data_IF_098785207607
#
_entry.id   IF_098785207607
#
_cell.length_a   1.000
_cell.length_b   1.000
_cell.length_c   1.000
_cell.angle_alpha   90.00
_cell.angle_beta   90.00
_cell.angle_gamma   90.00
#
_symmetry.space_group_name_H-M   'P 1'
#
loop_
_entity.id
_entity.type
_entity.pdbx_description
1 polymer ?
#
# COMPACT_ATOMS: atom_id res chain seq x y z
N UNK A 1 -27.62 -10.50 4.58
CA UNK A 1 -26.85 -10.19 3.45
C UNK A 1 -25.50 -9.38 3.31
N UNK A 2 -24.58 -9.84 3.16
CA UNK A 2 -23.42 -8.82 3.36
C UNK A 2 -22.73 -8.22 2.58
N UNK A 3 -23.08 -6.60 2.54
CA UNK A 3 -23.07 -5.72 1.48
C UNK A 3 -21.83 -5.14 1.55
N UNK A 4 -20.51 -6.19 1.08
CA UNK A 4 -19.14 -6.10 0.84
C UNK A 4 -19.14 -5.05 -0.42
N UNK A 5 -18.69 -4.08 -0.15
CA UNK A 5 -18.12 -3.24 -1.56
C UNK A 5 -17.43 -3.99 -2.71
N UNK A 6 -17.74 -3.60 -4.06
CA UNK A 6 -17.01 -4.23 -4.85
C UNK A 6 -15.60 -3.95 -4.63
N UNK A 7 -14.49 -4.35 -5.47
CA UNK A 7 -13.29 -4.21 -6.00
C UNK A 7 -13.32 -3.13 -6.12
N UNK A 8 -13.95 -2.56 -6.61
CA UNK A 8 -13.37 -1.37 -7.59
C UNK A 8 -13.42 -0.09 -6.66
N UNK A 9 -14.97 0.15 -5.86
CA UNK A 9 -15.02 0.75 -4.86
C UNK A 9 -14.65 0.80 -3.30
N UNK A 10 -13.77 -0.12 -2.65
CA UNK A 10 -12.58 -0.62 -2.02
C UNK A 10 -11.57 0.06 -2.83
N UNK A 11 -11.05 -0.26 -3.93
CA UNK A 11 -9.72 0.49 -4.43
C UNK A 11 -10.20 2.08 -4.25
N UNK A 12 -11.27 2.61 -5.15
CA UNK A 12 -11.21 3.94 -4.84
C UNK A 12 -11.00 4.59 -3.64
N UNK A 13 -11.47 3.71 -2.42
CA UNK A 13 -11.90 4.28 -1.12
C UNK A 13 -10.12 4.10 -0.75
N UNK A 14 -9.78 3.26 -0.63
CA UNK A 14 -8.18 3.09 -0.57
C UNK A 14 -7.32 4.55 -0.68
N UNK A 15 -7.56 4.69 -2.17
CA UNK A 15 -6.96 5.06 -2.21
C UNK A 15 -7.35 7.05 -2.09
N UNK A 16 -8.23 7.41 -2.10
CA UNK A 16 -8.76 8.21 -1.18
C UNK A 16 -8.21 8.53 0.14
N UNK A 17 -8.36 7.03 1.24
CA UNK A 17 -7.81 7.27 2.40
C UNK A 17 -6.04 7.53 2.14
N UNK A 18 -5.98 7.25 1.51
CA UNK A 18 -4.16 7.13 1.39
C UNK A 18 -3.64 8.81 1.18
N UNK A 19 -4.20 9.14 0.19
CA UNK A 19 -4.47 10.73 0.24
C UNK A 19 -4.52 11.94 0.84
N UNK A 20 -5.61 11.20 1.83
CA UNK A 20 -6.06 12.00 2.84
C UNK A 20 -4.94 11.97 4.42
N UNK A 21 -4.40 11.01 4.26
CA UNK A 21 -3.66 10.45 5.20
C UNK A 21 -2.20 11.24 4.91
N UNK A 22 -1.91 10.97 3.65
CA UNK A 22 -0.43 11.68 3.39
C UNK A 22 -0.38 13.18 3.45
N UNK A 23 -1.47 13.56 2.88
CA UNK A 23 -2.21 15.46 3.22
C UNK A 23 -1.89 15.57 4.87
N UNK A 24 -2.22 14.84 5.26
CA UNK A 24 -2.78 14.85 6.77
C UNK A 24 -1.33 15.17 7.78
N UNK A 25 -0.55 14.06 7.22
CA UNK A 25 1.09 14.14 7.46
C UNK A 25 2.07 15.20 7.12
N UNK A 26 1.47 15.40 6.16
CA UNK A 26 2.34 16.88 5.71
C UNK A 26 3.24 16.77 5.12
N UNK A 27 2.95 15.74 4.35
CA UNK A 27 3.88 15.25 3.07
C UNK A 27 3.83 14.89 1.83
N UNK A 28 2.50 15.78 1.25
CA UNK A 28 2.07 16.31 -0.32
C UNK A 28 3.27 17.23 -0.24
N UNK A 29 3.82 16.64 -1.83
CA UNK A 29 5.08 17.57 -2.75
C UNK A 29 6.09 17.32 -2.17
N UNK A 30 6.61 16.36 -1.24
CA UNK A 30 7.41 16.52 -0.71
C UNK A 30 7.84 14.84 -0.56
N UNK A 31 8.98 14.56 -1.91
CA UNK A 31 9.28 12.57 -2.14
C UNK A 31 9.74 12.16 -1.11
N UNK A 32 10.52 12.64 0.20
CA UNK A 32 11.26 12.04 1.13
C UNK A 32 10.42 11.53 2.27
N UNK A 33 9.64 12.61 1.99
CA UNK A 33 9.06 12.59 3.71
C UNK A 33 7.42 12.07 3.01
N UNK A 34 6.95 11.75 1.81
CA UNK A 34 6.28 10.39 1.17
C UNK A 34 6.62 9.40 1.31
N UNK A 35 7.64 9.09 1.28
CA UNK A 35 8.68 7.63 1.91
C UNK A 35 8.17 7.21 2.79
N UNK A 36 8.50 8.13 3.45
CA UNK A 36 8.56 7.87 4.95
C UNK A 36 7.17 7.92 5.14
N UNK A 37 6.24 8.26 5.05
CA UNK A 37 5.18 8.62 5.92
C UNK A 37 3.84 7.07 4.95
N UNK A 38 4.70 6.84 3.28
CA UNK A 38 4.00 4.80 3.14
C UNK A 38 4.63 4.31 3.86
N UNK A 39 5.57 4.59 3.96
CA UNK A 39 6.69 2.88 4.59
C UNK A 39 6.05 2.82 6.04
N UNK A 40 5.44 3.82 6.61
CA UNK A 40 4.93 4.06 8.45
C UNK A 40 3.43 3.08 7.66
N UNK A 41 2.38 3.61 6.63
CA UNK A 41 1.77 2.89 6.39
C UNK A 41 1.23 1.74 6.12
N UNK A 42 2.47 1.25 5.54
CA UNK A 42 2.39 -0.12 5.21
C UNK A 42 2.83 -1.01 6.11
N UNK A 43 3.49 -0.72 7.01
CA UNK A 43 4.32 -1.31 8.35
C UNK A 43 3.27 -1.50 9.37
N UNK A 44 2.21 -0.60 9.32
CA UNK A 44 1.01 -0.75 10.63
C UNK A 44 -0.14 -1.60 9.61
N UNK A 45 0.03 -2.01 8.56
CA UNK A 45 -1.36 -3.05 8.20
C UNK A 45 -0.71 -3.91 8.14
N UNK A 46 0.73 -4.46 7.94
CA UNK A 46 1.33 -5.43 8.26
C UNK A 46 1.55 -5.93 9.34
N UNK A 47 1.66 -5.38 10.53
CA UNK A 47 1.80 -5.19 11.48
C UNK A 47 0.27 -5.65 12.36
N UNK A 48 -0.52 -5.03 11.96
CA UNK A 48 -2.43 -5.37 11.94
C UNK A 48 -2.78 -6.77 11.76
N UNK A 49 -2.21 -7.17 10.95
CA UNK A 49 -2.24 -8.90 9.97
C UNK A 49 -1.35 -9.42 10.72
N UNK A 50 -0.15 -9.47 11.51
CA UNK A 50 0.45 -9.96 12.02
C UNK A 50 -0.37 -10.47 13.86
N UNK A 51 -0.98 -9.15 14.30
CA UNK A 51 -1.85 -8.83 15.18
C UNK A 51 -3.43 -9.71 15.38
N UNK A 52 -4.24 -9.57 14.72
CA UNK A 52 -5.39 -9.84 14.59
C UNK A 52 -5.77 -11.25 13.72
N UNK A 53 -4.38 -12.07 13.03
CA UNK A 53 -4.70 -13.08 12.10
C UNK A 53 -3.17 -14.17 12.24
N UNK A 54 -2.17 -13.64 10.84
CA UNK A 54 -0.96 -14.86 11.25
C UNK A 54 0.02 -13.88 10.81
N UNK A 55 1.29 -14.11 11.24
CA UNK A 55 2.36 -13.53 10.64
C UNK A 55 2.85 -14.17 9.91
N UNK A 56 2.40 -15.64 9.32
CA UNK A 56 3.35 -16.13 7.86
C UNK A 56 2.20 -15.69 7.04
N UNK A 57 0.90 -14.78 7.11
CA UNK A 57 -0.23 -14.24 6.34
C UNK A 57 0.60 -13.06 6.08
N UNK A 58 0.81 -12.27 6.86
CA UNK A 58 1.70 -10.86 6.84
C UNK A 58 2.86 -11.05 5.87
N UNK A 59 4.02 -11.91 5.94
CA UNK A 59 4.62 -11.94 5.36
C UNK A 59 4.78 -12.24 4.04
N UNK A 60 4.35 -13.35 4.12
CA UNK A 60 3.38 -13.56 2.59
C UNK A 60 2.67 -12.53 1.27
N UNK A 61 2.14 -11.56 2.40
CA UNK A 61 1.60 -10.30 1.59
C UNK A 61 2.61 -9.54 1.09
N UNK A 62 3.51 -9.21 2.40
CA UNK A 62 4.82 -8.44 2.22
C UNK A 62 5.58 -8.60 1.30
N UNK A 63 5.88 -10.32 0.77
CA UNK A 63 6.88 -10.71 -0.17
C UNK A 63 5.78 -10.75 -1.58
N UNK A 64 5.12 -10.46 -1.84
CA UNK A 64 4.09 -10.67 -3.13
C UNK A 64 4.00 -8.98 -3.28
N UNK A 65 3.96 -8.45 -2.43
CA UNK A 65 3.79 -6.65 -2.47
C UNK A 65 5.16 -6.43 -3.11
N UNK A 66 6.32 -7.07 -2.75
CA UNK A 66 7.62 -6.54 -2.96
C UNK A 66 7.96 -6.90 -4.45
N UNK A 67 7.40 -7.95 -4.66
CA UNK A 67 7.56 -8.69 -6.03
C UNK A 67 7.05 -7.64 -6.89
N UNK A 68 5.77 -7.47 -6.43
CA UNK A 68 4.89 -6.92 -7.96
C UNK A 68 5.38 -5.49 -7.81
N UNK A 69 6.06 -4.82 -7.05
CA UNK A 69 7.07 -3.94 -7.09
C UNK A 69 7.55 -3.62 -8.20
N UNK A 70 8.90 -4.44 -8.06
CA UNK A 70 9.53 -5.16 -8.64
C UNK A 70 9.47 -5.37 -10.57
N UNK A 71 8.18 -5.97 -10.43
CA UNK A 71 7.50 -6.38 -11.70
C UNK A 71 7.29 -5.71 -12.71
N UNK A 72 6.16 -4.34 -11.69
CA UNK A 72 5.88 -2.91 -12.29
C UNK A 72 7.07 -2.32 -12.95
N UNK A 73 8.20 -2.12 -11.85
CA UNK A 73 9.56 -1.53 -12.43
C UNK A 73 9.78 -1.91 -13.69
N UNK A 74 10.15 -2.94 -13.75
CA UNK A 74 10.78 -4.05 -14.42
C UNK A 74 10.18 -3.55 -16.34
N UNK A 75 8.98 -3.75 -15.80
CA UNK A 75 7.68 -3.56 -17.09
C UNK A 75 7.24 -1.89 -17.50
N UNK A 76 8.01 -1.05 -16.64
CA UNK A 76 7.70 0.72 -16.88
C UNK A 76 8.89 1.46 -17.41
N UNK A 77 10.15 0.43 -17.01
CA UNK A 77 11.63 1.26 -17.33
C UNK A 77 11.76 0.44 -18.32
N UNK A 78 11.67 -0.66 -18.68
CA UNK A 78 12.12 -0.68 -19.74
C UNK A 78 11.33 -0.69 -20.70
N UNK A 79 10.09 0.09 -20.46
CA UNK A 79 9.65 0.47 -22.08
C UNK A 79 10.03 2.00 -22.54
N UNK A 80 10.88 2.51 -21.44
CA UNK A 80 11.41 3.86 -21.63
C UNK A 80 12.99 3.89 -22.01
N UNK A 81 13.41 2.78 -22.44
CA UNK A 81 14.75 2.45 -22.96
C UNK A 81 14.66 1.93 -24.42
#
# INVERSE_FOLDING_TARGET
MSTLKSPAQCGDLAEKLIADYVRSCGAYGKPDALANVMEMLISKAALGIAMVGSEAIAQQILTRTKHNVSTFAERNLRRNR
#
